data_IF_988346140497
#
_entry.id   IF_988346140497
#
_cell.length_a   1.000
_cell.length_b   1.000
_cell.length_c   1.000
_cell.angle_alpha   90.00
_cell.angle_beta   90.00
_cell.angle_gamma   90.00
#
_symmetry.space_group_name_H-M   'P 1'
#
loop_
_entity.id
_entity.type
_entity.pdbx_description
1 polymer ?
#
# COMPACT_ATOMS: atom_id res chain seq x y z
N UNK A 1 -27.35 -9.80 -8.49
CA UNK A 1 -26.17 -9.11 -9.03
C UNK A 1 -24.70 -9.15 -7.67
N UNK A 2 -25.42 -9.56 -6.05
CA UNK A 2 -24.49 -9.61 -4.89
C UNK A 2 -23.64 -10.65 -4.93
N UNK A 3 -24.25 -11.71 -5.50
CA UNK A 3 -24.03 -13.18 -5.36
C UNK A 3 -22.48 -13.48 -5.83
N UNK A 4 -21.90 -12.92 -6.65
CA UNK A 4 -20.59 -13.00 -7.24
C UNK A 4 -19.36 -11.59 -6.97
N UNK A 5 -20.11 -10.86 -5.74
CA UNK A 5 -19.29 -9.97 -5.11
C UNK A 5 -19.07 -10.00 -3.64
N UNK A 6 -19.39 -11.21 -2.99
CA UNK A 6 -19.28 -11.55 -1.33
C UNK A 6 -18.49 -13.05 -1.61
N UNK A 7 -17.58 -12.85 -1.03
CA UNK A 7 -17.45 -14.41 -0.48
C UNK A 7 -17.88 -15.52 0.00
N UNK A 8 -18.37 -16.12 -0.54
CA UNK A 8 -18.92 -17.50 -0.08
C UNK A 8 -17.94 -18.89 0.92
N UNK A 9 -17.77 -18.91 1.81
CA UNK A 9 -16.88 -20.16 2.48
C UNK A 9 -16.82 -21.05 1.98
N UNK A 10 -16.74 -21.91 1.69
CA UNK A 10 -16.79 -23.62 0.75
C UNK A 10 -16.35 -24.49 2.39
N UNK A 11 -15.92 -23.71 2.99
CA UNK A 11 -15.32 -25.10 4.10
C UNK A 11 -15.19 -24.42 5.49
N UNK A 12 -15.00 -24.57 6.73
CA UNK A 12 -15.20 -23.92 8.13
C UNK A 12 -13.65 -23.28 8.63
N UNK A 13 -12.86 -23.05 7.45
CA UNK A 13 -10.80 -22.68 7.82
C UNK A 13 -11.12 -21.24 7.93
N UNK A 14 -12.31 -20.69 7.64
CA UNK A 14 -12.37 -18.88 8.02
C UNK A 14 -12.02 -18.64 9.48
N UNK A 15 -11.06 -18.03 10.00
CA UNK A 15 -10.84 -17.37 11.20
C UNK A 15 -11.36 -16.38 11.32
N UNK A 16 -12.73 -16.24 11.68
CA UNK A 16 -13.56 -15.15 11.87
C UNK A 16 -12.62 -13.90 13.30
N UNK A 17 -12.78 -14.67 14.08
CA UNK A 17 -12.21 -13.60 15.14
C UNK A 17 -10.75 -12.87 15.00
N UNK A 18 -10.03 -13.52 14.00
CA UNK A 18 -8.86 -12.75 13.35
C UNK A 18 -9.63 -11.43 12.46
N UNK A 19 -10.30 -11.91 11.66
CA UNK A 19 -10.68 -11.02 10.79
C UNK A 19 -11.02 -9.74 11.61
N UNK A 20 -12.26 -10.26 12.47
CA UNK A 20 -13.60 -8.97 13.10
C UNK A 20 -12.28 -8.36 14.40
N UNK A 21 -10.82 -9.19 14.70
CA UNK A 21 -9.95 -8.47 15.69
C UNK A 21 -9.38 -6.93 14.59
N UNK A 22 -8.80 -7.35 13.60
CA UNK A 22 -8.22 -6.47 12.57
C UNK A 22 -9.03 -5.65 12.32
N UNK A 23 -10.59 -5.61 11.88
CA UNK A 23 -12.23 -4.69 11.03
C UNK A 23 -11.71 -3.92 12.67
N UNK A 24 -11.72 -4.58 13.80
CA UNK A 24 -11.71 -3.47 15.04
C UNK A 24 -11.26 -2.48 15.34
N UNK A 25 -9.40 -3.20 15.08
CA UNK A 25 -7.81 -2.39 15.10
C UNK A 25 -8.65 -1.02 13.49
N UNK A 26 -8.63 -1.43 12.38
CA UNK A 26 -8.46 -0.26 11.63
C UNK A 26 -9.95 0.96 11.65
N UNK A 27 -11.25 -0.13 12.37
CA UNK A 27 -12.73 1.10 12.40
C UNK A 27 -11.66 2.23 13.68
N UNK A 28 -11.15 1.68 14.85
CA UNK A 28 -10.48 2.93 15.57
C UNK A 28 -9.37 3.42 15.62
N UNK A 29 -8.89 3.58 14.39
CA UNK A 29 -7.48 4.10 13.65
C UNK A 29 -8.14 5.27 13.32
N UNK A 30 -6.97 6.43 13.88
CA UNK A 30 -6.78 7.83 13.28
C UNK A 30 -6.31 7.86 12.05
N UNK A 31 -7.40 8.63 10.78
CA UNK A 31 -6.36 8.81 9.77
C UNK A 31 -5.45 9.61 9.78
N UNK A 32 -3.91 8.72 9.07
CA UNK A 32 -3.17 9.89 8.89
C UNK A 32 -2.34 9.87 7.60
N UNK A 33 -1.54 10.65 7.71
CA UNK A 33 -0.99 11.08 6.00
C UNK A 33 0.58 10.66 5.98
N UNK A 34 0.94 9.92 5.61
CA UNK A 34 2.35 8.88 5.34
C UNK A 34 3.16 9.94 3.96
N UNK A 35 4.16 10.85 4.44
CA UNK A 35 4.91 11.65 3.53
C UNK A 35 6.31 10.96 2.69
N UNK A 36 6.58 10.19 3.72
CA UNK A 36 7.40 9.18 3.13
C UNK A 36 7.81 8.64 1.42
N UNK A 37 6.48 8.25 1.04
CA UNK A 37 6.46 7.52 -0.50
C UNK A 37 6.84 9.05 -1.65
N UNK A 38 5.85 10.36 -1.15
CA UNK A 38 6.56 11.47 -1.48
C UNK A 38 7.70 12.27 -2.15
N UNK A 39 8.12 12.10 -0.23
CA UNK A 39 9.69 12.74 -0.04
C UNK A 39 10.52 11.47 -1.40
N UNK A 40 10.49 10.38 -1.15
CA UNK A 40 11.33 9.69 -1.98
C UNK A 40 10.72 9.49 -3.40
N UNK A 41 9.91 9.57 -3.84
CA UNK A 41 9.93 10.30 -5.36
C UNK A 41 10.09 11.96 -5.80
N UNK A 42 9.89 12.67 -5.40
CA UNK A 42 10.37 14.01 -4.94
C UNK A 42 12.30 13.72 -5.06
N UNK A 43 12.70 12.94 -4.25
CA UNK A 43 14.47 12.67 -4.10
C UNK A 43 14.15 12.51 -5.37
N UNK A 44 14.22 11.12 -6.24
CA UNK A 44 14.15 10.47 -7.10
C UNK A 44 14.59 11.52 -8.59
N UNK A 45 13.14 12.21 -9.10
CA UNK A 45 12.61 13.27 -9.69
C UNK A 45 14.07 14.38 -9.77
N UNK A 46 14.78 14.58 -8.37
CA UNK A 46 15.06 15.88 -8.42
C UNK A 46 16.20 15.10 -9.30
N UNK A 47 17.16 13.69 -8.71
CA UNK A 47 18.20 13.19 -8.81
C UNK A 47 18.04 13.00 -10.38
N UNK A 48 17.24 12.35 -10.92
CA UNK A 48 17.31 11.87 -12.45
C UNK A 48 16.59 13.09 -13.18
N UNK A 49 16.95 14.13 -13.06
CA UNK A 49 16.08 14.95 -13.32
C UNK A 49 15.83 14.64 -15.52
N UNK A 50 17.54 14.34 -15.64
CA UNK A 50 17.77 14.16 -17.10
C UNK A 50 16.91 13.36 -17.59
N UNK A 51 16.37 12.57 -16.83
CA UNK A 51 15.76 11.41 -17.45
C UNK A 51 14.44 11.26 -18.11
N UNK A 52 14.20 10.33 -19.58
CA UNK A 52 13.02 10.19 -19.20
C UNK A 52 11.86 9.95 -18.48
N UNK A 53 11.00 10.71 -18.53
CA UNK A 53 9.68 10.17 -17.80
C UNK A 53 9.27 9.06 -17.00
N UNK A 54 8.93 8.26 -18.08
CA UNK A 54 9.00 6.57 -17.85
C UNK A 54 10.15 6.02 -16.73
N UNK A 55 11.74 6.51 -17.09
CA UNK A 55 13.00 6.19 -16.32
C UNK A 55 12.51 6.56 -14.93
N UNK A 56 12.43 7.55 -14.97
CA UNK A 56 11.86 8.48 -13.54
C UNK A 56 10.85 7.43 -12.56
N UNK A 57 9.96 7.58 -13.03
CA UNK A 57 9.08 6.59 -12.36
C UNK A 57 9.82 5.15 -11.98
N UNK A 58 10.34 4.41 -12.79
CA UNK A 58 11.20 3.18 -12.63
C UNK A 58 11.78 3.34 -11.46
N UNK A 59 12.96 4.22 -11.72
CA UNK A 59 13.63 4.60 -10.48
C UNK A 59 13.08 5.26 -9.16
N UNK A 60 11.80 6.01 -9.18
CA UNK A 60 11.46 6.39 -8.13
C UNK A 60 10.54 5.08 -7.59
N UNK A 61 10.12 3.99 -8.21
CA UNK A 61 9.64 2.81 -8.16
C UNK A 61 10.63 2.55 -7.35
N UNK A 62 11.91 2.35 -7.76
CA UNK A 62 13.56 1.25 -7.02
C UNK A 62 13.33 1.95 -5.58
N UNK A 63 13.44 3.33 -6.08
CA UNK A 63 14.05 4.14 -4.52
C UNK A 63 12.92 3.76 -3.26
N UNK A 64 11.71 3.52 -3.42
CA UNK A 64 10.67 3.08 -3.08
C UNK A 64 10.66 1.85 -1.93
N UNK A 65 11.07 0.95 -2.69
CA UNK A 65 10.67 -0.16 -2.48
C UNK A 65 12.50 -0.64 -1.52
N UNK A 66 13.58 0.02 -1.78
CA UNK A 66 14.40 -0.28 -0.82
C UNK A 66 14.86 1.00 0.08
N UNK A 67 14.54 2.31 -0.17
CA UNK A 67 14.26 2.68 0.82
C UNK A 67 13.02 3.03 2.34
N UNK A 68 11.49 2.85 1.88
CA UNK A 68 10.20 3.12 1.97
C UNK A 68 10.30 2.07 3.26
N UNK A 69 9.71 2.63 4.60
CA UNK A 69 9.79 1.52 5.64
C UNK A 69 8.32 0.63 5.96
N UNK A 70 8.74 -0.73 5.94
CA UNK A 70 7.97 -1.75 5.80
C UNK A 70 7.16 -1.84 7.20
N UNK A 71 5.81 -1.28 7.74
CA UNK A 71 5.21 -1.61 8.69
C UNK A 71 4.58 -3.21 8.77
#
# INVERSE_FOLDING_TARGET
MTEFLSFKPQNQDVDWERITRFQQRMNQRQATICAERAELITQAYQTYADQPPIIKKALALDLILTKMTIP
#
